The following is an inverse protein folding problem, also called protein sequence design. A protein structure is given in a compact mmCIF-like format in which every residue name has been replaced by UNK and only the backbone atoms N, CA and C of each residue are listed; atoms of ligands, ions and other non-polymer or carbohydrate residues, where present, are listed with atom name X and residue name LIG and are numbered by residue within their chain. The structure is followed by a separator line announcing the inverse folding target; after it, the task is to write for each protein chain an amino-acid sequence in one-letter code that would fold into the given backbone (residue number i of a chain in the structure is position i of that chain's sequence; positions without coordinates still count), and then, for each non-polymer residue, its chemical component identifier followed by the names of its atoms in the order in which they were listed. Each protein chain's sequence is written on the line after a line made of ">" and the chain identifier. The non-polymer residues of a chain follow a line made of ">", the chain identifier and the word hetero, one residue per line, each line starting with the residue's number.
data_IF_855164796672
#
_entry.id   IF_855164796672
#
_cell.length_a   1.000
_cell.length_b   1.000
_cell.length_c   1.000
_cell.angle_alpha   90.00
_cell.angle_beta   90.00
_cell.angle_gamma   90.00
#
_symmetry.space_group_name_H-M   'P 1'
#
loop_
_entity.id
_entity.type
_entity.pdbx_description
1 polymer ?
#
# COMPACT_ATOMS: atom_id res chain seq x y z
N UNK A 1 9.82 -6.25 17.63
CA UNK A 1 8.99 -5.03 18.28
C UNK A 1 9.35 -3.52 17.81
N UNK A 2 8.28 -2.83 18.58
CA UNK A 2 8.28 -1.38 17.54
C UNK A 2 9.42 -0.17 18.43
N UNK A 3 10.18 0.51 17.63
CA UNK A 3 10.92 1.18 18.58
C UNK A 3 10.54 2.11 19.22
N UNK A 4 11.28 3.32 20.41
CA UNK A 4 10.46 4.10 20.44
C UNK A 4 10.34 5.36 19.30
N UNK A 5 11.57 5.48 18.79
CA UNK A 5 11.29 6.31 16.84
C UNK A 5 10.30 5.62 16.18
N UNK A 6 10.02 4.30 15.78
CA UNK A 6 9.03 3.80 15.21
C UNK A 6 7.59 4.59 15.80
N UNK A 7 7.33 3.82 17.30
CA UNK A 7 6.06 4.67 17.84
C UNK A 7 6.29 6.26 18.14
N UNK A 8 6.92 7.38 18.34
CA UNK A 8 7.00 8.36 18.05
C UNK A 8 6.48 8.78 16.41
N UNK A 9 7.07 8.27 15.48
CA UNK A 9 6.55 8.26 14.03
C UNK A 9 5.13 8.23 13.89
N UNK A 10 4.62 6.65 14.20
CA UNK A 10 3.55 6.39 14.30
C UNK A 10 2.46 7.12 14.55
N UNK A 11 2.72 7.79 15.96
CA UNK A 11 1.55 8.69 16.43
C UNK A 11 1.49 10.17 16.45
N UNK A 12 2.74 10.78 15.71
CA UNK A 12 3.01 12.03 15.29
C UNK A 12 2.27 11.98 13.82
N UNK A 13 2.28 10.84 13.05
CA UNK A 13 1.99 10.89 11.65
C UNK A 13 0.22 10.98 11.13
N UNK A 14 0.19 9.93 12.73
CA UNK A 14 -1.61 9.30 12.59
C UNK A 14 -2.03 9.33 13.77
N UNK A 15 -2.20 10.33 14.97
CA UNK A 15 -2.53 10.26 15.89
C UNK A 15 -3.95 9.74 16.17
N UNK A 16 -5.03 9.59 14.69
CA UNK A 16 -6.03 8.74 14.99
C UNK A 16 -5.76 6.61 15.80
N UNK A 17 -4.67 6.22 15.23
CA UNK A 17 -3.63 4.98 15.93
C UNK A 17 -4.07 5.12 17.43
N UNK A 18 -4.14 6.06 17.99
CA UNK A 18 -4.43 6.03 19.59
C UNK A 18 -5.90 5.94 20.03
N UNK A 19 -7.18 6.10 18.72
CA UNK A 19 -8.25 5.85 18.80
C UNK A 19 -8.71 4.46 19.09
N UNK A 20 -7.82 3.65 18.67
CA UNK A 20 -8.17 1.98 18.32
C UNK A 20 -7.46 1.37 19.11
N UNK A 21 -8.08 0.73 20.05
CA UNK A 21 -7.80 -0.66 20.79
C UNK A 21 -6.53 -1.28 20.79
N UNK A 22 -5.34 -1.79 21.52
CA UNK A 22 -4.06 -2.43 20.88
C UNK A 22 -4.70 -3.72 20.51
N UNK A 23 -6.10 -4.51 20.87
CA UNK A 23 -6.41 -5.69 20.07
C UNK A 23 -7.10 -5.21 18.61
N UNK A 24 -7.29 -4.31 18.61
CA UNK A 24 -8.28 -3.79 17.03
C UNK A 24 -6.89 -3.46 16.32
N UNK A 25 -5.56 -2.93 16.89
CA UNK A 25 -4.39 -2.62 16.18
C UNK A 25 -3.92 -4.07 15.58
N UNK A 26 -3.80 -4.80 16.74
CA UNK A 26 -2.88 -6.53 16.42
C UNK A 26 -3.67 -7.45 15.29
N UNK A 27 -5.05 -7.19 14.95
CA UNK A 27 -5.67 -7.77 14.13
C UNK A 27 -6.06 -6.71 12.87
N UNK A 28 -5.88 -5.86 12.84
CA UNK A 28 -5.13 -5.13 11.64
C UNK A 28 -3.82 -5.16 11.35
N UNK A 29 -2.74 -4.96 12.14
CA UNK A 29 -1.37 -5.68 11.44
C UNK A 29 -1.36 -7.42 11.28
N UNK A 30 -1.88 -7.86 11.74
CA UNK A 30 -2.65 -9.34 11.67
C UNK A 30 -3.18 -9.57 10.18
N UNK A 31 -4.17 -8.63 10.26
CA UNK A 31 -4.61 -9.06 8.23
C UNK A 31 -3.56 -8.43 7.09
N UNK A 32 -2.40 -7.25 7.47
CA UNK A 32 -1.16 -7.31 6.63
C UNK A 32 -0.40 -8.67 5.79
N UNK A 33 -0.19 -9.18 7.90
CA UNK A 33 0.34 -10.09 7.61
C UNK A 33 0.09 -11.35 6.52
N UNK A 34 -1.62 -11.84 6.73
CA UNK A 34 -1.86 -13.18 5.95
C UNK A 34 -2.05 -12.60 4.57
N UNK A 35 -2.94 -10.86 4.45
CA UNK A 35 -3.21 -11.07 2.96
C UNK A 35 -2.43 -10.55 2.13
N UNK A 36 -1.12 -9.80 2.40
CA UNK A 36 0.42 -10.25 1.59
C UNK A 36 1.39 -10.77 2.07
N UNK A 37 1.36 -11.68 2.74
CA UNK A 37 2.44 -13.09 3.12
C UNK A 37 3.30 -11.88 4.08
N UNK A 38 3.47 -10.99 4.34
CA UNK A 38 4.22 -9.72 4.81
C UNK A 38 5.06 -10.78 6.44
N UNK A 39 5.99 -10.80 6.42
CA UNK A 39 6.83 -10.83 7.84
C UNK A 39 6.36 -10.03 8.85
N UNK A 40 7.09 -10.71 10.63
CA UNK A 40 6.43 -9.49 11.30
C UNK A 40 7.36 -8.34 11.57
N UNK A 41 8.53 -7.77 10.52
CA UNK A 41 9.46 -7.34 10.07
C UNK A 41 8.89 -6.15 9.09
N UNK A 42 8.55 -6.69 7.76
CA UNK A 42 8.10 -6.14 7.12
C UNK A 42 6.58 -5.42 7.20
N UNK A 43 5.66 -5.71 8.41
CA UNK A 43 4.70 -5.08 8.95
C UNK A 43 4.64 -4.36 9.80
N UNK A 44 5.77 -4.31 10.49
CA UNK A 44 6.15 -2.59 11.12
C UNK A 44 6.98 -2.22 10.48
N UNK A 45 7.90 -2.52 9.62
CA UNK A 45 7.95 -1.25 8.38
C UNK A 45 7.04 -0.59 7.59
N UNK A 46 6.11 -1.22 7.33
CA UNK A 46 4.81 -0.56 6.49
C UNK A 46 3.94 0.07 7.73
N UNK A 47 3.96 -0.69 9.04
CA UNK A 47 2.97 0.32 9.84
C UNK A 47 3.63 1.92 10.11
N UNK A 48 5.40 1.82 10.57
CA UNK A 48 5.93 3.36 10.29
C UNK A 48 5.82 4.34 8.99
N UNK A 49 6.25 3.10 8.09
CA UNK A 49 6.61 3.86 6.52
C UNK A 49 5.12 4.93 6.12
N UNK A 50 4.04 4.29 6.41
CA UNK A 50 2.36 4.83 6.38
C UNK A 50 1.44 4.87 6.98
N UNK A 51 1.35 5.14 8.58
CA UNK A 51 0.77 4.48 9.57
C UNK A 51 -0.95 4.88 9.50
N UNK A 52 -0.98 6.03 8.46
CA UNK A 52 -2.61 5.57 7.91
C UNK A 52 -2.98 4.18 7.26
N UNK A 53 -2.20 3.58 6.56
CA UNK A 53 -2.73 2.73 5.90
C UNK A 53 -3.47 1.30 7.02
N UNK A 54 -2.62 1.66 8.10
CA UNK A 54 -3.22 0.41 9.01
C UNK A 54 -4.34 0.57 9.97
N UNK A 55 -4.74 2.35 9.99
CA UNK A 55 -6.26 2.57 10.43
C UNK A 55 -7.30 2.77 9.48
N UNK A 56 -7.02 2.55 8.41
CA UNK A 56 -7.64 2.79 7.20
C UNK A 56 -8.72 2.06 6.80
N UNK A 57 -9.83 1.87 5.84
CA UNK A 57 -11.06 0.86 5.90
C UNK A 57 -10.02 -0.94 5.05
N UNK A 58 -10.06 -1.39 5.61
CA UNK A 58 -9.16 -2.82 5.38
C UNK A 58 -10.05 -3.18 4.24
N UNK A 59 -11.21 -3.51 4.09
CA UNK A 59 -12.11 -3.36 2.63
C UNK A 59 -11.95 -3.00 1.60
N UNK A 60 -11.42 -1.81 1.58
CA UNK A 60 -10.67 -0.92 0.58
C UNK A 60 -9.33 -1.68 0.20
N UNK A 61 -8.62 -1.48 1.26
CA UNK A 61 -7.46 -2.79 1.09
C UNK A 61 -7.68 -3.72 0.02
N UNK A 62 -8.13 -4.39 0.73
CA UNK A 62 -8.57 -5.77 -0.06
C UNK A 62 -8.78 -5.97 -1.79
N UNK A 63 -10.24 -4.68 -1.80
CA UNK A 63 -10.95 -4.76 -3.36
C UNK A 63 -9.30 -4.33 -4.26
N UNK A 64 -8.55 -3.23 -3.45
CA UNK A 64 -7.21 -2.80 -4.39
C UNK A 64 -6.43 -3.83 -4.32
N UNK A 65 -6.25 -4.90 -3.69
CA UNK A 65 -5.18 -5.65 -3.90
C UNK A 65 -5.90 -6.72 -5.01
N UNK A 66 -6.97 -7.00 -5.40
CA UNK A 66 -7.79 -7.32 -6.42
C UNK A 66 -7.47 -6.83 -7.63
N UNK A 67 -7.75 -5.79 -7.28
CA UNK A 67 -7.38 -4.96 -8.58
C UNK A 67 -6.05 -5.06 -9.01
N UNK A 68 -5.20 -4.95 -8.36
CA UNK A 68 -3.74 -4.93 -8.87
C UNK A 68 -3.49 -6.38 -9.09
N UNK A 69 -4.18 -7.29 -8.65
CA UNK A 69 -3.54 -8.82 -8.90
C UNK A 69 -4.24 -9.33 -10.36
N UNK A 70 -5.58 -8.80 -10.40
CA UNK A 70 -6.38 -9.26 -11.81
C UNK A 70 -6.31 -8.15 -12.34
N UNK A 71 -6.82 -6.85 -12.41
CA UNK A 71 -7.07 -6.34 -13.49
C UNK A 71 -5.61 -5.47 -13.72
N UNK A 72 -4.83 -5.65 -13.14
CA UNK A 72 -2.93 -4.61 -12.78
C UNK A 72 -2.17 -6.04 -13.57
N UNK A 73 -2.44 -7.45 -13.56
CA UNK A 73 -1.69 -8.35 -13.58
C UNK A 73 -0.82 -8.19 -13.26
N UNK A 74 -0.27 -7.87 -11.80
CA UNK A 74 0.95 -7.96 -10.76
C UNK A 74 0.92 -9.42 -10.01
N UNK A 75 1.51 -10.43 -9.66
CA UNK A 75 1.40 -11.51 -9.29
C UNK A 75 1.73 -11.39 -7.67
N UNK A 76 1.31 -12.31 -6.78
CA UNK A 76 1.54 -11.52 -5.94
C UNK A 76 3.06 -11.28 -4.98
N UNK A 77 3.94 -11.63 -5.17
CA UNK A 77 5.06 -11.32 -4.94
C UNK A 77 5.55 -9.84 -5.18
N UNK A 78 4.91 -9.16 -6.41
CA UNK A 78 5.23 -8.06 -7.05
C UNK A 78 3.85 -7.36 -6.26
N UNK A 79 2.59 -7.80 -5.65
CA UNK A 79 1.93 -7.04 -5.11
C UNK A 79 2.56 -6.18 -3.87
N UNK A 80 3.24 -7.27 -3.01
CA UNK A 80 3.34 -7.43 -1.57
C UNK A 80 4.83 -6.38 -2.13
N UNK A 81 5.95 -6.50 -2.70
CA UNK A 81 6.99 -5.55 -3.36
C UNK A 81 6.19 -4.09 -3.25
N UNK A 82 4.98 -3.74 -4.16
CA UNK A 82 4.27 -2.73 -4.59
C UNK A 82 3.85 -1.99 -3.43
N UNK A 83 3.41 -3.06 -2.12
CA UNK A 83 3.20 -2.18 -1.05
C UNK A 83 3.74 -1.85 -0.28
N UNK A 84 4.87 -2.47 -0.09
CA UNK A 84 6.20 -2.47 0.84
C UNK A 84 6.69 -0.92 0.32
N UNK A 85 7.54 -0.66 -0.89
CA UNK A 85 7.80 0.41 -1.67
C UNK A 85 6.69 1.16 -1.80
N UNK A 86 5.70 1.37 -1.70
CA UNK A 86 4.49 2.28 -2.20
C UNK A 86 3.26 2.38 -1.40
N UNK A 87 3.05 1.76 -0.05
CA UNK A 87 1.75 1.99 0.63
C UNK A 87 0.61 2.73 -0.09
N UNK A 88 0.89 3.94 -0.65
CA UNK A 88 -0.20 5.05 -1.14
C UNK A 88 -0.94 4.19 -2.14
N UNK A 89 -0.27 3.70 -2.96
CA UNK A 89 -1.04 2.78 -4.12
C UNK A 89 -2.49 2.27 -3.51
N UNK A 90 -2.26 1.49 -2.33
CA UNK A 90 -3.34 0.80 -1.87
C UNK A 90 -4.83 1.51 -0.87
N UNK A 91 -4.01 3.27 -0.68
CA UNK A 91 -4.83 3.89 0.15
C UNK A 91 -6.27 5.23 -1.04
N UNK A 92 -5.10 5.22 -2.39
CA UNK A 92 -5.82 5.64 -3.08
C UNK A 92 -7.31 4.81 -3.65
N UNK A 93 -8.06 5.74 -4.40
CA UNK A 93 -9.39 5.37 -5.18
C UNK A 93 -8.87 4.14 -6.07
N UNK A 94 -9.31 2.77 -5.77
CA UNK A 94 -8.84 1.39 -6.87
C UNK A 94 -9.26 2.42 -8.88
N UNK A 95 -10.75 2.84 -8.53
CA UNK A 95 -10.32 3.47 -9.98
C UNK A 95 -9.29 4.30 -10.82
N UNK A 96 -9.07 5.12 -9.75
CA UNK A 96 -7.45 6.27 -10.29
C UNK A 96 -6.67 5.19 -10.08
N UNK A 97 -6.28 4.55 -9.45
CA UNK A 97 -4.99 3.45 -9.76
C UNK A 97 -5.23 3.12 -10.78
N UNK A 98 -6.56 2.26 -11.43
CA UNK A 98 -6.55 1.65 -12.71
C UNK A 98 -6.43 2.31 -13.63
N UNK A 99 -6.68 3.66 -13.63
CA UNK A 99 -6.56 4.50 -14.55
C UNK A 99 -5.50 4.81 -14.87
N UNK A 100 -4.66 5.46 -14.19
CA UNK A 100 -2.94 5.47 -14.28
C UNK A 100 -1.90 4.11 -14.62
N UNK A 101 -2.76 3.12 -14.02
CA UNK A 101 -2.10 1.97 -14.48
C UNK A 101 -2.28 1.64 -16.19
N UNK A 102 -3.19 1.89 -16.50
CA UNK A 102 -3.62 1.64 -17.97
C UNK A 102 -3.01 2.77 -18.87
N UNK A 103 -2.50 3.61 -18.26
CA UNK A 103 -1.90 4.81 -19.26
C UNK A 103 -0.54 4.54 -19.11
N UNK A 104 -0.07 4.20 -17.99
CA UNK A 104 0.98 3.60 -17.73
C UNK A 104 1.71 2.55 -18.64
N UNK A 105 1.20 1.72 -18.33
CA UNK A 105 1.40 0.16 -19.24
C UNK A 105 0.45 0.05 -20.21
N UNK A 106 -0.32 0.23 -21.02
CA UNK A 106 -0.76 0.20 -21.87
C UNK A 106 -1.05 0.87 -22.94
N UNK A 107 -0.96 2.69 -22.47
CA UNK A 107 -0.40 3.68 -23.80
C UNK A 107 0.98 3.92 -23.68
N UNK A 108 1.83 3.79 -22.61
CA UNK A 108 3.79 4.22 -22.73
C UNK A 108 4.35 2.91 -22.79
N UNK A 109 3.56 1.89 -22.37
CA UNK A 109 4.51 0.06 -22.76
C UNK A 109 5.30 0.19 -21.54
N UNK A 110 5.31 0.83 -20.60
CA UNK A 110 6.03 0.47 -19.86
C UNK A 110 5.81 -0.69 -18.76
N UNK A 111 6.61 -1.57 -18.70
CA UNK A 111 6.39 -2.73 -18.46
C UNK A 111 6.35 -3.05 -16.64
N UNK A 112 6.00 -4.24 -16.36
CA UNK A 112 5.33 -4.45 -14.86
C UNK A 112 6.75 -4.45 -14.07
N UNK A 113 7.95 -4.77 -14.43
CA UNK A 113 8.97 -4.50 -13.82
C UNK A 113 9.78 -3.25 -13.55
N UNK A 114 9.54 -2.39 -14.41
CA UNK A 114 9.99 -0.71 -14.59
C UNK A 114 8.96 0.10 -13.42
N UNK A 115 7.58 0.06 -13.61
CA UNK A 115 7.00 -0.18 -12.63
C UNK A 115 7.01 -0.54 -11.07
N UNK A 116 7.70 -1.71 -10.85
CA UNK A 116 8.01 -2.46 -9.70
C UNK A 116 9.50 -1.60 -9.38
N UNK A 117 9.87 -0.90 -10.09
CA UNK A 117 11.55 -0.35 -9.45
C UNK A 117 11.15 0.78 -9.12
N UNK A 118 10.35 1.59 -10.18
CA UNK A 118 9.46 2.90 -9.59
C UNK A 118 8.02 3.33 -9.07
N UNK A 119 7.24 2.58 -8.37
CA UNK A 119 6.21 2.37 -8.24
C UNK A 119 5.53 4.06 -7.88
N UNK A 120 5.93 5.18 -8.04
CA UNK A 120 5.13 6.42 -7.71
C UNK A 120 4.90 6.99 -9.04
N UNK A 121 5.48 6.34 -10.00
CA UNK A 121 4.72 6.63 -11.90
C UNK A 121 3.19 6.70 -11.42
N UNK A 122 2.46 5.61 -10.91
CA UNK A 122 1.49 5.37 -10.77
C UNK A 122 0.45 6.43 -9.84
N UNK A 123 1.37 6.85 -9.03
CA UNK A 123 0.73 8.51 -7.75
C UNK A 123 0.33 9.68 -8.97
N UNK A 124 1.10 10.11 -10.44
CA UNK A 124 0.59 10.78 -10.68
C UNK A 124 -0.46 11.08 -11.73
N UNK A 125 -0.92 12.13 -11.85
CA UNK A 125 -2.71 12.64 -11.97
C UNK A 125 -1.94 13.15 -13.61
N UNK A 126 -3.31 12.11 -14.50
CA UNK A 126 -3.10 11.89 -15.86
C UNK A 126 -2.99 13.64 -16.44
N UNK A 127 -3.19 14.75 -15.82
CA UNK A 127 -3.11 16.08 -16.44
C UNK A 127 -1.29 16.39 -16.76
N UNK A 128 -0.28 15.63 -16.07
CA UNK A 128 0.82 16.09 -15.74
C UNK A 128 1.75 15.70 -17.49
N UNK A 129 0.83 14.58 -17.61
CA UNK A 129 1.13 13.72 -19.06
C UNK A 129 0.56 14.27 -19.93
N UNK A 130 0.57 14.98 -20.63
CA UNK A 130 0.50 15.73 -21.95
C UNK A 130 1.89 15.90 -22.81
#
# INVERSE_FOLDING_TARGET
>A
KFTTDAITRIVTANPVWLNFSTIEIDKRLGFFQRTFILSGDEVRQLAVLRPRIITYDLGRITVSLYAVKGDMGFNEEEAKALLLKKPKLYDISTKALKERFDYVHNIMEISHEQILQQPSVLLFRNFIVK
#
